data_IF_815706930652
#
_entry.id   IF_815706930652
#
_cell.length_a   1.000
_cell.length_b   1.000
_cell.length_c   1.000
_cell.angle_alpha   90.00
_cell.angle_beta   90.00
_cell.angle_gamma   90.00
#
_symmetry.space_group_name_H-M   'P 1'
#
loop_
_entity.id
_entity.type
_entity.pdbx_description
1 polymer ?
#
# COMPACT_ATOMS: atom_id res chain seq x y z
N UNK A 1 -8.05 -1.26 -8.40
CA UNK A 1 -7.18 -2.20 -8.87
C UNK A 1 -6.48 -3.21 -8.48
N UNK A 2 -5.89 -3.81 -9.15
CA UNK A 2 -4.77 -4.65 -7.87
C UNK A 2 -3.70 -4.40 -7.00
N UNK A 3 -3.72 -4.45 -5.70
CA UNK A 3 -2.62 -4.41 -4.88
C UNK A 3 -1.21 -4.88 -5.39
N UNK A 4 -1.35 -5.82 -6.57
CA UNK A 4 0.06 -6.45 -6.88
C UNK A 4 -0.10 -6.59 -8.51
N UNK A 5 0.93 -6.91 -9.43
CA UNK A 5 0.94 -6.65 -10.50
C UNK A 5 0.10 -8.27 -10.85
N UNK A 6 -1.01 -7.79 -11.77
CA UNK A 6 -1.74 -8.89 -12.10
C UNK A 6 -1.05 -9.75 -13.33
N UNK A 7 -1.35 -10.48 -14.03
CA UNK A 7 -1.22 -11.41 -14.92
C UNK A 7 -1.12 -10.50 -15.92
N UNK A 8 -1.82 -9.59 -16.94
CA UNK A 8 -1.93 -8.56 -18.06
C UNK A 8 -0.87 -7.13 -17.21
N UNK A 9 -0.56 -7.35 -16.18
CA UNK A 9 0.29 -5.84 -15.78
C UNK A 9 -0.60 -4.77 -15.39
N UNK A 10 -1.92 -5.11 -14.85
CA UNK A 10 -2.81 -3.94 -14.01
C UNK A 10 -2.07 -3.70 -12.94
N UNK A 11 -2.18 -2.86 -12.17
CA UNK A 11 -1.76 -2.10 -10.96
C UNK A 11 -2.68 -1.07 -10.28
N UNK A 12 -3.09 -1.43 -9.24
CA UNK A 12 -3.46 0.17 -8.24
C UNK A 12 -2.58 1.40 -8.90
N UNK A 13 -3.55 2.39 -9.64
CA UNK A 13 -3.66 3.65 -10.21
C UNK A 13 -3.62 4.75 -9.32
N UNK A 14 -4.26 4.88 -7.99
CA UNK A 14 -4.47 5.87 -7.29
C UNK A 14 -5.02 5.43 -5.94
N UNK A 15 -5.71 4.38 -5.76
CA UNK A 15 -6.30 3.95 -4.60
C UNK A 15 -6.60 5.14 -3.41
N UNK A 16 -8.43 5.68 -3.99
CA UNK A 16 -8.44 7.00 -3.21
C UNK A 16 -8.82 6.22 -1.70
N UNK A 17 -9.29 4.90 -1.29
CA UNK A 17 -9.08 4.92 0.03
C UNK A 17 -7.78 5.30 0.88
N UNK A 18 -6.96 4.76 0.25
CA UNK A 18 -5.47 5.66 0.67
C UNK A 18 -5.08 6.63 1.05
N UNK A 19 -5.85 7.79 0.40
CA UNK A 19 -5.96 9.19 0.43
C UNK A 19 -7.09 9.78 1.55
N UNK A 20 -8.21 9.19 1.59
CA UNK A 20 -9.45 9.23 2.41
C UNK A 20 -8.24 8.81 4.19
N UNK A 21 -8.04 7.48 4.14
CA UNK A 21 -7.24 7.11 5.49
C UNK A 21 -6.37 8.09 5.71
N UNK A 22 -5.58 8.41 4.76
CA UNK A 22 -4.64 9.71 5.46
C UNK A 22 -4.82 11.01 5.31
N UNK A 23 -5.77 11.54 4.99
CA UNK A 23 -6.74 12.69 4.98
C UNK A 23 -6.93 12.68 6.46
N UNK A 24 -7.90 11.39 7.05
CA UNK A 24 -7.79 11.37 8.44
C UNK A 24 -6.72 10.82 9.50
N UNK A 25 -5.56 11.48 9.20
CA UNK A 25 -4.52 11.15 10.00
C UNK A 25 -4.87 9.70 10.58
N UNK A 26 -4.86 8.78 9.48
CA UNK A 26 -4.35 7.32 10.23
C UNK A 26 -3.53 6.79 9.07
N UNK A 27 -2.70 5.74 10.29
CA UNK A 27 -1.65 5.75 8.84
C UNK A 27 -2.68 3.85 8.43
N UNK A 28 -1.50 4.29 7.45
CA UNK A 28 -1.97 2.70 6.26
C UNK A 28 -1.22 1.81 6.21
N UNK A 29 -0.94 0.32 6.07
CA UNK A 29 -0.12 -0.77 5.47
C UNK A 29 -0.95 -0.73 4.35
N UNK A 30 0.29 -1.05 3.30
CA UNK A 30 0.16 -1.00 1.87
C UNK A 30 0.94 -1.51 0.85
N UNK A 31 0.55 -2.55 -0.19
CA UNK A 31 1.63 -3.45 -1.15
C UNK A 31 2.75 -2.28 -1.63
N UNK A 32 3.81 -2.44 -1.84
CA UNK A 32 4.54 -1.63 -2.83
C UNK A 32 4.65 -1.72 -4.21
N UNK A 33 3.48 -1.26 -4.99
CA UNK A 33 2.91 -1.77 -6.20
C UNK A 33 1.86 -0.49 -6.72
N UNK A 34 2.57 -0.08 -8.23
CA UNK A 34 1.83 0.96 -9.06
C UNK A 34 1.64 2.46 -8.20
N UNK A 35 0.51 3.09 -8.47
CA UNK A 35 0.14 3.98 -7.49
C UNK A 35 -0.17 4.42 -6.33
N UNK A 36 0.39 3.03 -5.54
CA UNK A 36 0.29 3.29 -3.81
C UNK A 36 1.66 3.61 -3.56
N UNK A 37 2.76 3.98 -4.05
CA UNK A 37 4.09 4.80 -3.57
C UNK A 37 4.19 5.98 -3.93
N UNK A 38 3.15 6.75 -5.07
CA UNK A 38 3.32 7.99 -5.10
C UNK A 38 2.44 8.30 -3.78
N UNK A 39 1.44 7.40 -3.02
CA UNK A 39 0.43 8.20 -2.06
C UNK A 39 1.29 7.94 -0.84
N UNK A 40 1.92 6.69 -0.34
CA UNK A 40 2.42 6.04 0.92
C UNK A 40 3.70 6.45 0.69
N UNK A 41 4.19 7.45 1.95
CA UNK A 41 5.76 7.49 2.17
C UNK A 41 5.84 6.49 3.19
N UNK A 42 7.11 5.72 3.02
CA UNK A 42 7.61 4.50 3.78
C UNK A 42 8.02 5.04 4.95
N UNK A 43 7.50 4.26 6.62
CA UNK A 43 8.32 5.21 7.85
C UNK A 43 7.59 6.54 7.97
N UNK A 44 6.76 7.08 7.09
CA UNK A 44 6.10 8.71 7.12
C UNK A 44 4.83 8.87 7.42
N UNK A 45 4.07 8.15 6.45
CA UNK A 45 2.77 8.46 6.15
C UNK A 45 2.01 6.99 6.25
N UNK A 46 2.90 6.15 6.14
CA UNK A 46 2.52 4.23 6.53
C UNK A 46 3.82 3.30 6.65
N UNK A 47 3.11 2.38 5.62
CA UNK A 47 4.16 0.70 5.68
C UNK A 47 3.59 0.28 4.34
N UNK A 48 4.92 0.17 3.84
CA UNK A 48 5.16 -0.38 2.08
C UNK A 48 5.64 -1.80 2.14
N UNK A 49 4.84 -2.94 2.40
CA UNK A 49 5.05 -4.06 2.27
C UNK A 49 5.56 -4.87 0.97
N UNK A 50 6.27 -5.31 0.60
CA UNK A 50 6.31 -6.44 -0.92
C UNK A 50 4.76 -6.95 -1.28
N UNK A 51 4.76 -6.67 -2.53
CA UNK A 51 3.56 -6.96 -2.98
C UNK A 51 3.63 -8.64 -2.87
N UNK A 52 2.01 -9.43 -2.38
CA UNK A 52 2.16 -10.93 -2.38
C UNK A 52 2.99 -11.23 -1.36
N UNK A 53 3.50 -10.83 -0.85
CA UNK A 53 4.60 -11.10 0.87
C UNK A 53 3.52 -10.89 1.96
N UNK A 54 2.98 -12.12 2.51
CA UNK A 54 1.86 -12.61 3.79
C UNK A 54 2.98 -11.96 5.17
N UNK A 55 4.19 -12.78 4.78
CA UNK A 55 4.82 -12.58 6.16
C UNK A 55 5.00 -11.15 6.38
N UNK A 56 5.48 -10.10 5.15
CA UNK A 56 6.01 -9.03 5.59
C UNK A 56 4.39 -8.19 5.88
N UNK A 57 3.97 -8.34 5.28
CA UNK A 57 2.17 -7.97 5.57
C UNK A 57 1.85 -7.99 7.20
N UNK A 58 1.84 -9.06 8.02
CA UNK A 58 2.00 -9.55 9.43
C UNK A 58 2.96 -8.46 9.92
N UNK A 59 3.94 -9.01 9.81
CA UNK A 59 5.27 -7.84 10.21
C UNK A 59 5.01 -6.65 10.23
N UNK A 60 4.29 -5.56 9.40
CA UNK A 60 4.06 -4.74 9.39
C UNK A 60 2.95 -4.17 10.25
N UNK A 61 2.12 -5.23 10.61
CA UNK A 61 0.92 -4.79 11.09
C UNK A 61 1.00 -4.98 12.99
N UNK A 62 2.31 -5.54 13.09
CA UNK A 62 2.34 -5.68 14.65
C UNK A 62 3.21 -4.70 14.80
N UNK A 63 3.52 -3.50 14.17
CA UNK A 63 4.45 -2.21 14.74
C UNK A 63 3.78 -1.26 15.29
#
# INVERSE_FOLDING_TARGET
LPAVHDAKGDVEGLGVVLIEALALARPVIASRAGGITDIVRHEETGLLAPPGDASALATAITR
#
